data_IF_820541536923
#
_entry.id   IF_820541536923
#
_cell.length_a   1.000
_cell.length_b   1.000
_cell.length_c   1.000
_cell.angle_alpha   90.00
_cell.angle_beta   90.00
_cell.angle_gamma   90.00
#
_symmetry.space_group_name_H-M   'P 1'
#
loop_
_entity.id
_entity.type
_entity.pdbx_description
1 polymer ?
#
# COMPACT_ATOMS: atom_id res chain seq x y z
N UNK A 1 -13.34 26.04 -7.88
CA UNK A 1 -13.06 25.25 -6.44
C UNK A 1 -13.13 23.87 -6.41
N UNK A 2 -12.27 22.84 -6.65
CA UNK A 2 -12.00 21.54 -6.86
C UNK A 2 -13.41 21.46 -5.15
N UNK A 3 -14.57 20.70 -5.20
CA UNK A 3 -15.26 20.56 -4.33
C UNK A 3 -14.33 19.62 -3.20
N UNK A 4 -14.16 19.61 -2.24
CA UNK A 4 -13.48 18.52 -1.31
C UNK A 4 -14.83 16.76 -1.07
N UNK A 5 -14.57 15.93 -0.88
CA UNK A 5 -15.28 14.47 -1.06
C UNK A 5 -13.93 13.92 -0.17
N UNK A 6 -14.69 13.73 1.10
CA UNK A 6 -14.51 12.96 1.94
C UNK A 6 -14.59 11.53 2.23
N UNK A 7 -13.11 10.79 2.36
CA UNK A 7 -13.47 9.20 2.11
C UNK A 7 -13.38 8.57 3.69
N UNK A 8 -14.15 7.24 4.02
CA UNK A 8 -13.90 6.89 5.45
C UNK A 8 -12.37 5.74 4.92
N UNK A 9 -11.75 5.20 5.90
CA UNK A 9 -10.92 4.19 6.19
C UNK A 9 -10.63 3.75 7.33
N UNK A 10 -10.59 2.39 7.25
CA UNK A 10 -9.98 1.86 8.49
C UNK A 10 -8.62 2.41 9.19
N UNK A 11 -8.69 2.44 11.01
CA UNK A 11 -7.08 2.18 11.26
C UNK A 11 -6.73 0.80 11.55
N UNK A 12 -5.53 0.09 11.62
CA UNK A 12 -5.10 -0.52 11.81
C UNK A 12 -5.62 -1.56 12.28
N UNK A 13 -6.03 -1.22 13.76
CA UNK A 13 -6.57 -2.14 14.53
C UNK A 13 -7.64 -2.94 14.03
N UNK A 14 -8.53 -2.17 13.16
CA UNK A 14 -9.56 -1.63 13.10
C UNK A 14 -9.46 -3.41 11.49
N UNK A 15 -8.68 -3.81 11.35
CA UNK A 15 -8.35 -5.16 10.07
C UNK A 15 -8.07 -6.35 11.07
N UNK A 16 -7.73 -6.32 12.33
CA UNK A 16 -7.45 -7.14 13.35
C UNK A 16 -8.55 -8.31 13.18
N UNK A 17 -10.01 -8.04 13.02
CA UNK A 17 -11.01 -9.37 13.23
C UNK A 17 -10.60 -10.01 11.65
N UNK A 18 -10.52 -9.38 10.73
CA UNK A 18 -9.93 -10.28 9.78
C UNK A 18 -8.34 -10.85 10.02
N UNK A 19 -7.48 -10.55 10.30
CA UNK A 19 -6.30 -11.02 11.00
C UNK A 19 -6.36 -12.08 11.66
N UNK A 20 -7.54 -12.29 12.72
CA UNK A 20 -7.87 -13.22 13.09
C UNK A 20 -8.58 -14.74 12.91
N UNK A 21 -9.46 -13.92 12.04
CA UNK A 21 -10.43 -15.47 10.95
C UNK A 21 -9.30 -15.92 10.33
N UNK A 22 -8.61 -15.06 9.49
CA UNK A 22 -7.34 -15.69 8.82
C UNK A 22 -6.56 -16.65 8.99
N UNK A 23 -6.21 -16.50 10.69
CA UNK A 23 -4.68 -17.55 11.30
C UNK A 23 -5.83 -18.41 12.43
N UNK A 24 -7.17 -18.08 12.94
CA UNK A 24 -7.97 -19.14 14.00
C UNK A 24 -7.11 -18.57 14.86
N UNK A 25 -6.39 -17.68 15.27
CA UNK A 25 -5.83 -16.92 16.55
C UNK A 25 -5.10 -15.60 16.11
N UNK A 26 -5.44 -14.64 17.36
CA UNK A 26 -5.01 -13.00 18.00
C UNK A 26 -3.28 -13.51 17.00
N UNK A 27 -2.86 -12.84 15.91
CA UNK A 27 -1.79 -12.24 15.51
C UNK A 27 -1.82 -10.74 15.72
N UNK A 28 -0.58 -9.63 15.97
CA UNK A 28 -0.83 -8.46 16.14
C UNK A 28 -0.03 -8.09 14.77
N UNK A 29 -0.30 -6.78 14.88
CA UNK A 29 0.60 -6.12 13.38
C UNK A 29 2.17 -5.87 13.96
N UNK A 30 3.29 -6.31 13.77
CA UNK A 30 4.23 -5.68 14.17
C UNK A 30 5.13 -4.31 13.36
N UNK A 31 5.76 -3.73 13.80
CA UNK A 31 6.37 -2.13 13.82
C UNK A 31 7.75 -2.43 14.00
N UNK A 32 8.55 -3.23 14.13
CA UNK A 32 9.88 -3.32 14.31
C UNK A 32 10.39 -4.18 13.41
N UNK A 33 11.50 -4.52 13.40
CA UNK A 33 12.24 -4.67 12.24
C UNK A 33 11.92 -5.76 11.11
N UNK A 34 12.15 -5.33 9.69
CA UNK A 34 11.18 -6.31 8.62
C UNK A 34 12.18 -7.24 8.90
N UNK A 35 11.38 -8.70 8.35
CA UNK A 35 12.14 -9.72 8.91
C UNK A 35 11.90 -10.55 7.22
N UNK A 36 13.08 -11.27 7.23
CA UNK A 36 13.53 -11.56 6.10
C UNK A 36 12.29 -13.00 5.43
N UNK A 37 11.07 -12.80 5.93
CA UNK A 37 9.72 -14.11 6.04
C UNK A 37 8.51 -13.28 4.95
N UNK A 38 7.59 -14.30 4.77
CA UNK A 38 6.66 -14.23 3.96
C UNK A 38 5.85 -13.50 5.04
N UNK A 39 5.01 -12.27 3.86
CA UNK A 39 3.98 -11.56 5.11
C UNK A 39 3.46 -10.54 4.34
N UNK A 40 2.26 -10.32 5.11
CA UNK A 40 1.26 -9.15 4.85
C UNK A 40 1.49 -7.37 5.36
N UNK A 41 1.87 -6.75 4.68
CA UNK A 41 2.16 -5.59 5.36
C UNK A 41 1.27 -4.10 4.75
N UNK A 42 1.10 -3.42 5.91
CA UNK A 42 -0.06 -2.18 5.73
C UNK A 42 0.54 -1.23 5.75
N UNK A 43 0.72 0.15 5.07
CA UNK A 43 1.25 1.38 5.06
C UNK A 43 -0.16 2.35 5.84
N UNK A 44 0.15 3.12 6.33
CA UNK A 44 -0.93 3.88 7.31
C UNK A 44 0.01 5.61 7.78
N UNK A 45 -1.16 6.25 7.82
CA UNK A 45 -0.70 7.66 8.21
C UNK A 45 -1.61 8.04 9.19
N UNK A 46 -0.89 8.24 10.28
CA UNK A 46 -1.56 8.65 11.55
C UNK A 46 -2.74 7.56 12.43
N UNK A 47 -2.08 5.94 11.83
CA UNK A 47 -2.91 4.83 12.17
C UNK A 47 -4.03 4.36 11.04
N UNK A 48 -4.20 5.14 10.23
CA UNK A 48 -5.18 5.03 8.95
C UNK A 48 -4.17 4.73 7.92
N UNK A 49 -5.44 3.70 7.46
CA UNK A 49 -4.59 2.30 6.47
C UNK A 49 -4.61 3.34 5.05
N UNK A 50 -3.46 3.61 4.62
CA UNK A 50 -3.42 3.98 3.06
C UNK A 50 -3.35 2.89 1.66
N UNK A 51 -2.13 1.83 2.38
CA UNK A 51 -1.91 0.86 1.24
C UNK A 51 -1.68 -0.43 2.03
N UNK A 52 -2.34 -1.63 1.39
CA UNK A 52 -2.18 -3.01 2.09
C UNK A 52 -1.44 -3.74 1.25
N UNK A 53 -0.16 -4.26 1.02
CA UNK A 53 -0.11 -5.47 0.10
C UNK A 53 0.74 -7.02 1.09
N UNK A 54 1.14 -7.66 0.00
CA UNK A 54 2.20 -8.66 0.30
C UNK A 54 3.72 -9.13 -0.16
N UNK A 55 4.41 -9.74 0.42
CA UNK A 55 5.83 -9.82 -0.05
C UNK A 55 6.13 -11.65 -0.02
N UNK A 56 6.94 -12.01 -0.28
CA UNK A 56 7.98 -13.20 -0.32
C UNK A 56 8.98 -13.18 0.84
N UNK A 57 9.50 -12.08 0.92
CA UNK A 57 10.39 -11.42 1.97
C UNK A 57 9.91 -9.68 1.98
N UNK A 58 9.67 -9.81 3.40
CA UNK A 58 8.70 -8.29 4.10
C UNK A 58 10.38 -7.24 3.96
N UNK A 59 11.20 -8.01 4.40
CA UNK A 59 12.65 -7.11 4.43
C UNK A 59 12.85 -6.47 2.78
N UNK A 60 12.91 -7.46 2.10
CA UNK A 60 13.42 -6.76 0.71
C UNK A 60 12.43 -6.22 0.20
N UNK A 61 11.22 -6.39 0.04
CA UNK A 61 9.90 -5.83 -0.49
C UNK A 61 9.75 -4.39 0.10
N UNK A 62 8.97 -4.35 1.68
CA UNK A 62 9.17 -3.09 2.36
C UNK A 62 10.41 -2.38 2.30
N UNK A 63 11.58 -2.65 1.69
CA UNK A 63 13.06 -2.05 2.13
C UNK A 63 13.18 -1.61 0.54
N UNK A 64 12.38 -1.68 -0.15
CA UNK A 64 12.80 -1.39 -1.30
C UNK A 64 11.85 -0.18 -1.61
N UNK A 65 10.48 -0.28 -1.11
CA UNK A 65 9.30 0.84 -1.26
C UNK A 65 10.07 1.74 -0.39
N UNK A 66 10.86 1.65 0.99
CA UNK A 66 10.90 2.45 1.92
C UNK A 66 12.12 3.57 0.89
N UNK A 67 13.33 2.69 0.21
CA UNK A 67 14.34 3.41 -0.77
C UNK A 67 13.13 3.91 -1.72
N UNK A 68 12.15 3.83 -2.21
CA UNK A 68 11.58 4.81 -3.02
C UNK A 68 11.26 5.82 -2.71
N UNK A 69 10.73 5.81 -1.62
CA UNK A 69 9.29 6.50 -0.85
C UNK A 69 10.24 7.66 -0.54
N UNK A 70 11.57 7.61 0.29
CA UNK A 70 12.73 8.23 0.68
C UNK A 70 13.30 9.22 -0.28
N UNK A 71 13.43 8.25 -1.30
CA UNK A 71 13.62 9.48 -2.72
C UNK A 71 13.25 10.05 -3.48
N UNK A 72 11.67 9.80 -3.28
CA UNK A 72 10.61 10.51 -4.10
C UNK A 72 10.54 12.18 -3.55
N UNK A 73 10.61 13.21 -4.73
CA UNK A 73 9.88 14.46 -4.27
C UNK A 73 8.71 14.80 -5.14
N UNK A 74 7.94 15.08 -4.60
CA UNK A 74 6.41 15.23 -4.97
C UNK A 74 5.77 15.87 -5.77
N UNK A 75 7.71 17.19 -5.82
CA UNK A 75 6.98 18.38 -6.46
C UNK A 75 8.21 18.41 -7.55
N UNK A 76 8.82 17.86 -7.68
CA UNK A 76 9.66 17.62 -8.98
C UNK A 76 9.85 16.30 -9.71
N UNK A 77 8.75 15.58 -9.57
CA UNK A 77 9.17 14.09 -9.55
C UNK A 77 7.48 13.26 -9.72
N UNK A 78 7.60 12.47 -11.07
CA UNK A 78 6.38 11.38 -11.39
C UNK A 78 6.66 10.20 -10.88
N UNK A 79 5.71 9.52 -10.07
CA UNK A 79 6.09 8.57 -9.51
C UNK A 79 5.12 7.35 -9.56
N UNK A 80 4.67 6.39 -9.25
CA UNK A 80 3.24 5.60 -9.25
C UNK A 80 2.35 6.70 -7.92
N UNK A 81 0.92 6.32 -8.52
CA UNK A 81 0.71 6.71 -7.29
C UNK A 81 0.76 6.83 -5.95
N UNK A 82 0.92 5.22 -5.29
CA UNK A 82 1.06 4.71 -4.46
C UNK A 82 2.58 5.67 -3.53
N UNK A 83 3.57 5.67 -4.20
CA UNK A 83 4.84 6.49 -3.81
C UNK A 83 4.43 7.42 -3.29
N UNK A 84 3.73 8.51 -4.11
CA UNK A 84 3.71 9.69 -4.35
C UNK A 84 2.34 10.13 -2.85
N UNK A 85 1.43 9.12 -2.76
CA UNK A 85 0.30 9.13 -1.49
C UNK A 85 1.02 9.15 -0.42
N UNK A 86 2.14 7.94 -0.27
CA UNK A 86 2.78 7.35 0.79
C UNK A 86 3.73 8.21 1.47
N UNK A 87 4.54 8.85 0.65
CA UNK A 87 5.41 10.30 0.84
C UNK A 87 4.70 11.32 1.16
N UNK A 88 3.53 12.14 0.59
CA UNK A 88 2.97 13.38 1.08
C UNK A 88 2.09 13.13 2.82
N UNK A 89 1.76 12.15 2.74
CA UNK A 89 0.87 11.91 4.23
C UNK A 89 1.94 10.62 4.83
N UNK A 90 3.60 10.95 5.36
CA UNK A 90 4.41 10.58 6.16
C UNK A 90 4.24 9.16 6.43
N UNK A 91 4.01 8.51 5.16
CA UNK A 91 3.00 6.72 5.97
C UNK A 91 4.34 5.89 6.74
N UNK A 92 4.10 5.69 7.30
CA UNK A 92 4.45 4.55 8.46
C UNK A 92 3.78 2.85 7.75
N UNK A 93 4.96 2.07 8.06
CA UNK A 93 4.59 0.46 7.90
C UNK A 93 4.34 -0.53 8.92
N UNK A 94 3.36 -1.39 9.03
CA UNK A 94 3.54 -2.26 9.63
C UNK A 94 3.16 -3.44 9.10
N UNK A 95 3.60 -4.85 9.92
CA UNK A 95 3.42 -5.74 9.06
C UNK A 95 2.91 -7.49 9.38
N UNK A 96 2.26 -8.46 9.31
CA UNK A 96 2.50 -9.94 9.86
C UNK A 96 2.84 -10.61 9.11
N UNK A 97 3.57 -11.67 9.41
CA UNK A 97 4.31 -13.27 8.78
C UNK A 97 3.19 -13.82 8.55
N UNK A 98 3.62 -14.54 7.50
CA UNK A 98 2.46 -16.15 7.08
C UNK A 98 3.86 -17.35 7.00
N UNK A 99 3.01 -18.42 7.05
CA UNK A 99 3.79 -19.64 6.61
C UNK A 99 4.37 -19.13 5.54
N UNK A 100 3.79 -18.97 4.22
CA UNK A 100 4.25 -18.87 3.02
C UNK A 100 3.88 -17.62 2.31
N UNK A 101 4.27 -17.01 0.79
CA UNK A 101 3.62 -16.33 0.16
C UNK A 101 2.20 -15.99 -0.48
N UNK A 102 1.98 -17.27 -0.68
CA UNK A 102 0.51 -17.81 -1.26
C UNK A 102 -0.50 -17.31 -0.11
N UNK A 103 0.19 -17.73 1.46
CA UNK A 103 -1.05 -17.18 2.30
C UNK A 103 -0.69 -15.96 2.04
N UNK A 104 0.09 -14.96 2.40
CA UNK A 104 0.45 -13.56 2.16
C UNK A 104 -0.49 -13.18 1.46
N UNK A 105 -0.63 -13.47 -0.06
CA UNK A 105 -1.49 -13.30 -0.99
C UNK A 105 -2.76 -13.29 -0.82
N UNK A 106 -3.43 -14.05 -0.23
CA UNK A 106 -4.37 -14.45 0.79
C UNK A 106 -5.12 -14.17 1.60
N UNK A 107 -3.74 -13.64 2.35
CA UNK A 107 -4.24 -12.07 3.68
C UNK A 107 -4.23 -10.78 3.37
N UNK A 108 -3.50 -10.60 2.34
CA UNK A 108 -3.63 -9.31 1.83
C UNK A 108 -4.76 -9.26 1.18
N UNK A 109 -5.55 -9.98 0.36
CA UNK A 109 -7.03 -9.84 -0.41
C UNK A 109 -7.79 -10.11 0.54
N UNK A 110 -7.97 -10.57 1.55
CA UNK A 110 -8.88 -10.78 3.16
C UNK A 110 -9.12 -9.67 3.57
N UNK A 111 -7.55 -8.61 3.61
CA UNK A 111 -7.66 -7.26 4.72
C UNK A 111 -8.53 -6.70 3.40
N UNK A 112 -7.86 -6.39 2.40
CA UNK A 112 -8.44 -5.32 1.46
C UNK A 112 -9.99 -5.57 1.28
N UNK A 113 -10.53 -6.63 1.36
CA UNK A 113 -12.11 -6.99 1.19
C UNK A 113 -12.76 -6.70 2.97
N UNK A 114 -12.03 -7.10 3.61
CA UNK A 114 -12.46 -6.55 5.04
C UNK A 114 -12.22 -5.17 4.86
N UNK A 115 -11.54 -4.46 4.51
CA UNK A 115 -11.43 -2.91 4.13
C UNK A 115 -13.24 -2.30 3.29
N UNK A 116 -13.10 -2.81 2.46
CA UNK A 116 -14.30 -2.27 1.45
C UNK A 116 -15.53 -2.87 2.02
N UNK A 117 -15.96 -3.85 2.77
CA UNK A 117 -16.97 -4.42 3.34
C UNK A 117 -17.18 -3.24 4.50
N UNK A 118 -16.28 -2.79 5.12
CA UNK A 118 -16.79 -1.88 6.16
C UNK A 118 -16.51 -0.56 5.98
N UNK A 119 -15.74 0.30 4.55
CA UNK A 119 -15.63 1.55 4.22
C UNK A 119 -16.21 1.98 2.70
N UNK A 120 -16.82 0.99 2.01
CA UNK A 120 -17.35 0.64 0.79
C UNK A 120 -16.09 1.23 -0.45
N UNK A 121 -15.15 0.97 0.12
CA UNK A 121 -13.58 1.69 -0.56
C UNK A 121 -12.73 -0.11 -0.37
N UNK A 122 -11.73 0.49 -1.43
CA UNK A 122 -10.26 -0.14 -1.33
C UNK A 122 -9.61 0.49 -0.44
N UNK A 123 -8.42 0.68 -0.01
CA UNK A 123 -7.62 1.35 0.53
C UNK A 123 -6.84 2.49 -0.48
N UNK A 124 -6.71 3.72 -0.09
CA UNK A 124 -7.08 5.15 -0.97
C UNK A 124 -5.66 4.90 -2.63
N UNK A 125 -4.33 4.08 -1.43
CA UNK A 125 -3.31 4.26 -2.61
C UNK A 125 -3.55 2.94 -3.05
N UNK A 126 -3.83 2.58 -4.62
CA UNK A 126 -3.49 1.55 -5.22
C UNK A 126 -2.41 1.19 -6.14
N UNK A 127 -2.51 0.07 -6.51
CA UNK A 127 -1.81 -0.42 -7.53
C UNK A 127 -0.35 0.14 -7.80
N UNK A 128 0.72 -0.57 -6.91
CA UNK A 128 2.06 -0.24 -7.01
C UNK A 128 2.74 0.01 -8.48
N UNK A 129 2.06 -0.98 -9.20
CA UNK A 129 2.81 -1.33 -10.58
C UNK A 129 1.56 -1.82 -11.51
N UNK A 130 2.17 -1.28 -12.80
CA UNK A 130 1.23 -1.81 -13.84
C UNK A 130 1.98 -3.10 -14.17
N UNK A 131 1.68 -4.06 -15.05
CA UNK A 131 2.14 -5.63 -15.59
C UNK A 131 2.38 -4.79 -17.20
N UNK A 132 4.10 -5.26 -17.39
CA UNK A 132 4.47 -4.86 -18.43
C UNK A 132 3.54 -5.73 -19.62
N UNK A 133 3.69 -4.65 -20.67
CA UNK A 133 2.45 -4.84 -21.68
C UNK A 133 1.16 -4.40 -21.60
N UNK A 134 0.87 -4.19 -20.47
CA UNK A 134 -0.63 -3.90 -20.00
C UNK A 134 -1.10 -2.60 -20.53
N UNK A 135 -2.69 -2.50 -20.58
CA UNK A 135 -3.38 -0.88 -20.81
C UNK A 135 -2.62 -0.30 -19.69
N UNK A 136 -3.11 -0.51 -18.58
CA UNK A 136 -2.56 0.10 -17.78
C UNK A 136 -1.28 0.75 -17.57
N UNK A 137 -0.42 0.29 -17.88
CA UNK A 137 1.50 0.68 -17.99
C UNK A 137 1.42 1.87 -19.09
N UNK A 138 0.01 1.29 -20.46
CA UNK A 138 0.09 2.45 -21.48
C UNK A 138 -0.25 3.91 -20.95
N UNK A 139 -1.12 3.56 -20.27
CA UNK A 139 -2.05 4.56 -19.41
C UNK A 139 -1.14 5.00 -18.73
N UNK A 140 -0.21 4.60 -17.61
CA UNK A 140 0.31 5.36 -16.86
C UNK A 140 1.79 6.07 -17.60
N UNK A 141 2.36 4.95 -18.57
CA UNK A 141 2.96 5.93 -19.45
C UNK A 141 2.61 7.45 -19.89
N UNK A 142 1.52 7.84 -20.86
CA UNK A 142 0.54 8.71 -20.98
C UNK A 142 0.32 9.86 -19.65
N UNK A 143 0.46 9.31 -18.76
CA UNK A 143 0.01 10.16 -17.74
C UNK A 143 1.06 11.05 -17.25
N UNK A 144 2.26 9.98 -16.97
CA UNK A 144 4.30 10.77 -17.00
C UNK A 144 3.90 11.52 -18.07
N UNK A 145 3.71 11.31 -19.22
CA UNK A 145 4.31 12.03 -20.43
C UNK A 145 3.79 13.35 -20.19
N UNK A 146 2.07 13.59 -20.02
CA UNK A 146 1.72 14.72 -19.48
C UNK A 146 2.23 15.54 -18.34
N UNK A 147 2.34 14.88 -17.40
CA UNK A 147 2.73 15.57 -16.33
C UNK A 147 4.32 16.47 -16.50
N UNK A 148 5.42 15.42 -17.53
CA UNK A 148 6.62 15.95 -17.93
C UNK A 148 6.48 17.30 -18.73
N UNK A 149 5.38 17.26 -19.63
CA UNK A 149 4.75 18.21 -20.57
C UNK A 149 4.21 19.60 -19.37
N UNK A 150 3.87 19.36 -18.35
CA UNK A 150 3.30 20.15 -17.32
C UNK A 150 3.98 20.84 -16.70
N UNK A 151 4.84 20.07 -15.87
CA UNK A 151 5.76 20.34 -14.80
C UNK A 151 7.22 19.92 -14.82
N UNK A 152 7.75 19.37 -16.18
CA UNK A 152 8.87 18.99 -16.62
C UNK A 152 10.03 20.41 -16.45
N UNK A 153 10.62 20.99 -16.35
CA UNK A 153 11.49 22.16 -16.26
C UNK A 153 12.58 21.23 -17.53
#
# INVERSE_FOLDING_TARGET
MPTSISVQVLAIDELQPAVVEHFGSARAFQADLLPRLPGAYVWSADGRVLYIGSAASLAKRVGEEQYWIAGHEPDEAWEVSVVHTLKIHDATVQWVVTEDYADAELLERRLIEWHRACTGIAPLAVGWNAKKGSPREAGQQWARALWNREFGH
#
